data_IF_849503476499
#
_entry.id   IF_849503476499
#
_cell.length_a   1.000
_cell.length_b   1.000
_cell.length_c   1.000
_cell.angle_alpha   90.00
_cell.angle_beta   90.00
_cell.angle_gamma   90.00
#
_symmetry.space_group_name_H-M   'P 1'
#
loop_
_entity.id
_entity.type
_entity.pdbx_description
1 polymer ?
#
# COMPACT_ATOMS: atom_id res chain seq x y z
N UNK A 1 -47.40 -18.84 5.82
CA UNK A 1 -46.60 -19.15 4.93
C UNK A 1 -46.10 -17.69 3.85
N UNK A 2 -47.32 -17.08 3.33
CA UNK A 2 -46.77 -15.68 2.85
C UNK A 2 -45.58 -15.15 3.60
N UNK A 3 -45.95 -14.39 4.73
CA UNK A 3 -44.78 -13.49 5.61
C UNK A 3 -43.49 -14.36 5.99
N UNK A 4 -43.50 -15.68 5.93
CA UNK A 4 -42.12 -16.52 6.54
C UNK A 4 -41.44 -16.47 4.90
N UNK A 5 -41.84 -16.13 3.19
CA UNK A 5 -41.72 -16.03 2.30
C UNK A 5 -40.71 -14.22 2.13
N UNK A 6 -41.34 -13.64 2.49
CA UNK A 6 -40.86 -12.60 2.58
C UNK A 6 -39.53 -11.79 3.55
N UNK A 7 -39.57 -13.11 4.68
CA UNK A 7 -38.60 -12.42 5.69
C UNK A 7 -37.19 -13.22 4.61
N UNK A 8 -37.44 -14.20 3.86
CA UNK A 8 -36.07 -15.15 3.42
C UNK A 8 -35.61 -14.41 2.25
N UNK A 9 -36.36 -13.21 1.43
CA UNK A 9 -36.31 -12.58 0.23
C UNK A 9 -35.46 -11.21 1.06
N UNK A 10 -36.10 -10.60 2.45
CA UNK A 10 -35.14 -9.35 2.84
C UNK A 10 -33.37 -10.22 3.38
N UNK A 11 -33.60 -11.11 4.20
CA UNK A 11 -32.17 -11.63 4.26
C UNK A 11 -31.14 -12.37 2.98
N UNK A 12 -31.92 -12.17 1.80
CA UNK A 12 -31.20 -12.88 0.57
C UNK A 12 -30.06 -11.55 0.26
N UNK A 13 -30.98 -9.80 0.24
CA UNK A 13 -30.43 -9.01 -0.63
C UNK A 13 -29.31 -7.94 0.40
N UNK A 14 -29.66 -8.64 1.91
CA UNK A 14 -28.68 -7.94 3.05
C UNK A 14 -27.12 -8.96 2.94
N UNK A 15 -27.41 -10.22 2.05
CA UNK A 15 -26.04 -10.69 2.71
C UNK A 15 -25.47 -10.86 1.01
N UNK A 16 -25.83 -9.81 -0.11
CA UNK A 16 -25.38 -9.69 -0.94
C UNK A 16 -23.82 -8.50 -1.01
N UNK A 17 -23.96 -7.67 -0.49
CA UNK A 17 -22.91 -6.39 0.12
C UNK A 17 -21.74 -6.88 0.38
N UNK A 18 -21.62 -7.77 0.99
CA UNK A 18 -20.18 -8.60 1.40
C UNK A 18 -19.27 -8.87 0.68
N UNK A 19 -19.68 -9.26 -0.78
CA UNK A 19 -18.92 -9.89 -2.02
C UNK A 19 -17.57 -8.38 -2.77
N UNK A 20 -17.75 -7.51 -2.30
CA UNK A 20 -16.85 -6.16 -2.88
C UNK A 20 -15.42 -5.63 -2.81
N UNK A 21 -14.80 -6.43 -1.44
CA UNK A 21 -13.32 -5.63 -1.51
C UNK A 21 -13.16 -6.27 -0.28
N UNK A 22 -12.65 -7.43 0.07
CA UNK A 22 -11.87 -7.75 1.30
C UNK A 22 -10.71 -9.44 0.91
N UNK A 23 -10.95 -8.89 -0.48
CA UNK A 23 -9.87 -10.29 -0.73
C UNK A 23 -8.18 -9.86 -2.18
N UNK A 24 -8.62 -8.28 -2.03
CA UNK A 24 -6.89 -7.65 -2.65
C UNK A 24 -6.77 -6.58 -1.57
N UNK A 25 -6.32 -6.97 -0.65
CA UNK A 25 -5.61 -6.10 0.39
C UNK A 25 -4.73 -4.91 -0.13
N UNK A 26 -5.90 -3.74 -0.45
CA UNK A 26 -5.27 -2.49 -0.86
C UNK A 26 -3.96 -2.15 0.10
N UNK A 27 -2.86 -2.15 -0.48
CA UNK A 27 -1.82 -1.39 0.50
C UNK A 27 -1.49 -0.29 0.45
N UNK A 28 -2.39 0.96 0.41
CA UNK A 28 -1.74 2.09 0.03
C UNK A 28 -0.83 2.63 0.96
N UNK A 29 -0.91 1.77 1.95
CA UNK A 29 0.29 2.17 2.49
C UNK A 29 1.78 2.10 2.39
N UNK A 30 2.11 0.50 1.62
CA UNK A 30 3.48 0.50 0.94
C UNK A 30 3.51 1.10 -0.01
N UNK A 31 2.56 1.70 -0.78
CA UNK A 31 2.94 2.86 -1.87
C UNK A 31 2.87 3.82 -1.46
N UNK A 32 2.52 4.45 -0.70
CA UNK A 32 2.39 5.90 0.13
C UNK A 32 4.23 6.20 0.40
N UNK A 33 4.18 4.81 1.16
CA UNK A 33 5.48 4.50 1.47
C UNK A 33 6.74 5.08 0.36
N UNK A 34 6.33 3.91 -0.74
CA UNK A 34 7.45 4.15 -1.65
C UNK A 34 7.32 5.54 -2.61
N UNK A 35 5.96 6.54 -2.40
CA UNK A 35 6.04 7.70 -3.16
C UNK A 35 6.95 8.57 -1.95
N UNK A 36 6.86 8.56 -0.58
CA UNK A 36 7.33 9.32 -0.18
C UNK A 36 9.31 8.87 0.20
N UNK A 37 9.47 7.17 -0.01
CA UNK A 37 11.08 6.99 -0.25
C UNK A 37 11.79 7.78 -2.02
N UNK A 38 10.56 7.63 -2.98
CA UNK A 38 11.15 8.23 -3.98
C UNK A 38 11.62 10.44 -3.96
N UNK A 39 10.13 10.62 -2.85
CA UNK A 39 10.43 12.30 -2.69
C UNK A 39 11.50 12.22 -2.14
N UNK A 40 11.93 11.76 -0.79
CA UNK A 40 13.67 12.08 -0.22
C UNK A 40 14.48 11.93 -0.76
N UNK A 41 14.58 10.93 -1.68
CA UNK A 41 15.78 10.42 -2.47
C UNK A 41 15.90 11.50 -3.22
N UNK A 42 14.85 12.48 -4.04
CA UNK A 42 14.83 13.62 -4.56
C UNK A 42 15.13 15.09 -4.49
N UNK A 43 15.06 14.91 -2.68
CA UNK A 43 15.46 16.17 -2.13
C UNK A 43 16.46 16.19 -1.48
N UNK A 44 17.16 14.66 -1.75
CA UNK A 44 18.69 14.69 -0.90
C UNK A 44 19.56 14.68 -1.76
N UNK A 45 19.29 14.42 -3.51
CA UNK A 45 19.97 14.80 -4.47
C UNK A 45 20.29 16.28 -4.90
N UNK A 46 18.86 17.21 -4.45
CA UNK A 46 18.90 18.37 -4.49
C UNK A 46 19.75 19.45 -3.79
N UNK A 47 19.85 18.53 -2.30
CA UNK A 47 20.76 19.22 -1.20
C UNK A 47 22.17 19.68 -1.62
N UNK A 48 22.45 20.86 -1.69
CA UNK A 48 24.12 21.40 -1.77
C UNK A 48 25.14 20.72 -1.53
N UNK A 49 25.17 20.51 0.11
CA UNK A 49 25.76 20.03 0.94
C UNK A 49 25.77 18.67 1.49
N UNK A 50 27.06 17.45 1.31
CA UNK A 50 27.09 16.53 1.14
C UNK A 50 27.90 16.78 3.59
N UNK A 51 27.09 17.26 4.11
CA UNK A 51 27.41 17.29 4.89
C UNK A 51 28.26 16.14 6.07
N UNK A 52 29.57 16.02 5.73
CA UNK A 52 30.33 15.35 6.58
C UNK A 52 29.99 13.43 5.80
N UNK A 53 29.40 13.82 4.73
CA UNK A 53 29.20 12.57 4.19
C UNK A 53 27.98 11.77 4.79
N UNK A 54 27.08 12.49 5.62
CA UNK A 54 25.87 12.19 5.27
C UNK A 54 24.67 12.57 4.44
N UNK A 55 24.97 12.86 3.39
CA UNK A 55 24.05 12.78 2.61
C UNK A 55 24.31 11.72 1.58
N UNK A 56 25.47 10.87 1.25
CA UNK A 56 25.76 9.85 0.54
C UNK A 56 25.02 8.85 1.03
N UNK A 57 25.33 8.65 2.59
CA UNK A 57 25.17 7.54 3.08
C UNK A 57 23.32 7.66 3.26
N UNK A 58 22.60 8.66 3.66
CA UNK A 58 21.55 9.00 3.34
C UNK A 58 20.48 8.13 2.23
N UNK A 59 21.23 8.72 1.09
CA UNK A 59 21.04 8.58 -0.23
C UNK A 59 21.02 6.82 -0.27
N UNK A 60 22.07 6.11 -0.11
CA UNK A 60 22.12 4.77 -0.06
C UNK A 60 20.70 4.26 0.84
N UNK A 61 20.63 4.53 2.12
CA UNK A 61 19.43 4.32 2.70
C UNK A 61 18.35 4.33 2.35
N UNK A 62 17.78 5.30 1.30
CA UNK A 62 16.64 5.87 1.03
C UNK A 62 16.57 4.52 -0.41
N UNK A 63 17.67 4.55 -1.29
CA UNK A 63 17.97 3.49 -2.43
C UNK A 63 17.39 2.28 -1.40
N UNK A 64 17.51 1.44 -0.55
CA UNK A 64 17.77 0.55 0.05
C UNK A 64 16.59 0.24 0.37
N UNK A 65 16.00 1.37 1.20
CA UNK A 65 14.66 0.73 1.50
C UNK A 65 13.80 0.89 0.64
N UNK A 66 13.47 1.75 -0.65
CA UNK A 66 12.73 1.50 -1.94
C UNK A 66 12.87 0.43 -2.63
N UNK A 67 14.25 -0.44 -2.46
CA UNK A 67 14.52 -1.76 -3.25
C UNK A 67 13.43 -3.08 -2.43
N UNK A 68 13.21 -2.53 -0.95
CA UNK A 68 12.80 -3.42 -0.03
C UNK A 68 10.97 -3.07 -0.09
N UNK A 69 10.61 -2.03 -0.45
CA UNK A 69 9.23 -1.62 -0.51
C UNK A 69 8.74 -2.07 -1.47
N UNK A 70 9.45 -1.86 -2.61
CA UNK A 70 9.24 -2.61 -4.17
C UNK A 70 9.19 -4.46 -3.93
N UNK A 71 10.45 -4.76 -3.64
CA UNK A 71 10.08 -6.33 -3.46
C UNK A 71 9.21 -6.71 -2.08
N UNK A 72 8.48 -5.97 -1.31
CA UNK A 72 7.25 -6.27 -0.89
C UNK A 72 5.76 -6.50 -1.37
N UNK A 73 5.48 -5.09 -2.46
CA UNK A 73 4.52 -4.72 -2.97
C UNK A 73 4.35 -5.77 -4.02
N UNK A 74 5.77 -6.11 -4.69
CA UNK A 74 5.67 -7.43 -5.65
C UNK A 74 5.38 -8.60 -4.93
N UNK A 75 6.11 -9.17 -3.71
CA UNK A 75 5.01 -10.17 -2.93
C UNK A 75 4.09 -10.55 -2.76
N UNK A 76 3.47 -9.22 -2.44
CA UNK A 76 1.96 -9.31 -2.07
C UNK A 76 1.11 -9.42 -3.54
N UNK A 77 1.40 -8.90 -4.51
CA UNK A 77 1.20 -9.24 -6.29
C UNK A 77 1.46 -10.92 -6.39
N UNK A 78 2.05 -11.48 -5.94
CA UNK A 78 2.46 -12.94 -6.15
C UNK A 78 2.02 -14.42 -5.21
N UNK A 79 1.75 -13.45 -3.95
CA UNK A 79 0.62 -14.78 -3.23
C UNK A 79 -0.43 -14.01 -2.61
#
# INVERSE_FOLDING_TARGET
>A
MRKSLQIAILVATLGSGFVLGQAQADQPRMHDALRNLRQAHVDLLAASDDKGSHKLKAIRHVEAAIAQVEAGIRFDRRH
#
